data_IF_103788546672
#
_entry.id   IF_103788546672
#
_cell.length_a   1.000
_cell.length_b   1.000
_cell.length_c   1.000
_cell.angle_alpha   90.00
_cell.angle_beta   90.00
_cell.angle_gamma   90.00
#
_symmetry.space_group_name_H-M   'P 1'
#
loop_
_entity.id
_entity.type
_entity.pdbx_description
1 polymer ?
#
# COMPACT_ATOMS: atom_id res chain seq x y z
N UNK A 1 -4.77 -13.75 15.91
CA UNK A 1 -5.19 -13.06 14.45
C UNK A 1 -4.48 -13.90 13.28
N UNK A 2 -6.02 -13.93 12.47
CA UNK A 2 -5.95 -15.11 11.05
C UNK A 2 -5.32 -14.07 10.36
N UNK A 3 -3.93 -14.66 9.43
CA UNK A 3 -3.04 -13.77 8.56
C UNK A 3 -3.48 -14.23 7.21
N UNK A 4 -3.58 -13.25 6.28
CA UNK A 4 -3.87 -13.88 5.03
C UNK A 4 -3.33 -13.14 4.02
N UNK A 5 -3.12 -13.34 2.96
CA UNK A 5 -1.95 -12.55 1.54
C UNK A 5 -2.54 -12.46 0.30
N UNK A 6 -2.07 -11.49 -0.01
CA UNK A 6 -3.03 -10.80 -1.25
C UNK A 6 -1.84 -10.46 -2.55
N UNK A 7 -2.56 -10.12 -3.43
CA UNK A 7 -2.25 -8.88 -4.42
C UNK A 7 -2.41 -8.00 -4.36
N UNK A 8 -1.89 -6.66 -4.04
CA UNK A 8 -2.48 -5.08 -3.95
C UNK A 8 -1.88 -4.38 -4.57
N UNK A 9 -2.87 -3.18 -5.29
CA UNK A 9 -2.00 -1.77 -5.79
C UNK A 9 -2.61 -0.59 -4.10
N UNK A 10 -1.16 0.04 -4.16
CA UNK A 10 -1.11 1.05 -3.10
C UNK A 10 -2.16 2.49 -3.57
N UNK A 11 -2.91 2.70 -3.30
CA UNK A 11 -3.98 3.74 -4.16
C UNK A 11 -3.90 5.20 -3.04
N UNK A 12 -3.65 5.23 -2.09
CA UNK A 12 -3.57 6.16 -1.38
C UNK A 12 -2.54 5.54 0.20
N UNK A 13 -2.14 6.85 0.41
CA UNK A 13 -0.64 6.92 1.68
C UNK A 13 -0.92 8.17 2.77
N UNK A 14 -1.01 7.91 3.84
CA UNK A 14 -0.95 8.69 4.94
C UNK A 14 -0.28 8.33 6.23
N UNK A 15 0.27 9.47 6.12
CA UNK A 15 1.39 9.68 7.64
C UNK A 15 0.59 9.36 8.58
N UNK A 16 0.69 8.79 9.81
CA UNK A 16 0.19 8.53 10.77
C UNK A 16 0.90 8.28 12.23
N UNK A 17 0.55 9.46 12.99
CA UNK A 17 1.90 9.27 14.52
C UNK A 17 3.05 9.38 13.38
N UNK A 18 4.24 9.29 14.58
CA UNK A 18 5.41 9.45 14.19
C UNK A 18 6.71 8.69 13.40
N UNK A 19 5.69 6.83 13.39
CA UNK A 19 6.37 6.44 12.75
C UNK A 19 5.74 5.37 11.87
N UNK A 20 4.15 5.47 11.55
CA UNK A 20 3.54 4.67 10.83
C UNK A 20 2.80 5.34 9.90
N UNK A 21 2.26 4.37 8.77
CA UNK A 21 1.57 4.80 7.73
C UNK A 21 -0.04 4.18 7.94
N UNK A 22 -1.00 4.26 7.55
CA UNK A 22 -2.32 4.22 6.96
C UNK A 22 -2.12 4.19 5.60
N UNK A 23 -2.50 3.02 4.55
CA UNK A 23 -2.17 2.94 3.24
C UNK A 23 -3.72 2.04 3.12
N UNK A 24 -4.55 2.71 1.42
CA UNK A 24 -5.98 2.35 1.30
C UNK A 24 -4.59 1.30 -0.15
N UNK A 25 -4.98 0.30 0.08
CA UNK A 25 -4.66 -1.10 -0.51
C UNK A 25 -6.01 -1.45 -1.61
N UNK A 26 -5.94 -1.70 -3.03
CA UNK A 26 -6.76 -2.50 -3.79
C UNK A 26 -6.36 -3.86 -4.38
N UNK A 27 -6.86 -4.36 -3.22
CA UNK A 27 -6.23 -6.10 -3.19
C UNK A 27 -7.04 -6.92 -4.49
N UNK A 28 -6.36 -7.77 -4.63
CA UNK A 28 -7.46 -8.72 -6.06
C UNK A 28 -8.48 -9.74 -5.56
N UNK A 29 -7.90 -10.43 -4.46
CA UNK A 29 -8.74 -11.24 -3.67
C UNK A 29 -9.77 -10.53 -2.94
N UNK A 30 -9.57 -9.46 -2.32
CA UNK A 30 -10.88 -8.84 -0.92
C UNK A 30 -10.75 -7.25 -1.21
N UNK A 31 -10.76 -6.98 -2.50
CA UNK A 31 -11.03 -5.98 -2.64
C UNK A 31 -10.14 -4.28 -2.13
N UNK A 32 -11.22 -3.42 -1.72
CA UNK A 32 -10.39 -2.31 -1.24
C UNK A 32 -10.35 -2.52 0.46
N UNK A 33 -9.21 -2.46 0.88
CA UNK A 33 -8.42 -2.84 2.24
C UNK A 33 -8.06 -1.56 2.42
N UNK A 34 -8.54 -1.38 3.87
CA UNK A 34 -7.34 -0.30 4.51
C UNK A 34 -6.21 -0.97 5.64
N UNK A 35 -5.03 -0.40 5.40
CA UNK A 35 -4.02 -1.02 6.43
C UNK A 35 -3.15 -0.09 6.86
N UNK A 36 -2.42 -0.20 8.30
CA UNK A 36 -1.45 0.16 8.79
C UNK A 36 -0.41 -0.54 8.83
N UNK A 37 0.56 -0.18 8.10
CA UNK A 37 2.12 -0.27 8.24
C UNK A 37 3.24 0.55 9.18
N UNK A 38 2.92 -0.53 10.85
CA UNK A 38 3.83 -0.01 11.58
C UNK A 38 4.96 0.24 11.91
N UNK A 39 5.69 1.58 11.89
CA UNK A 39 7.41 1.44 12.13
C UNK A 39 7.73 2.06 10.57
N UNK A 40 6.67 1.74 9.67
CA UNK A 40 7.21 2.23 8.44
C UNK A 40 8.14 3.01 7.70
N UNK A 41 8.16 4.15 8.72
CA UNK A 41 8.50 5.12 8.36
C UNK A 41 10.21 5.75 9.05
N UNK A 42 10.31 4.67 9.91
CA UNK A 42 11.97 4.53 10.68
C UNK A 42 12.62 4.52 9.32
N UNK A 43 14.02 5.13 9.27
CA UNK A 43 14.81 5.05 8.87
C UNK A 43 15.68 3.75 8.24
N UNK A 44 15.42 2.49 9.27
CA UNK A 44 15.56 1.09 8.94
C UNK A 44 14.64 0.05 8.24
N UNK A 45 13.50 0.91 7.97
CA UNK A 45 12.65 0.14 8.14
C UNK A 45 12.28 -0.75 6.18
N UNK A 46 12.44 -1.30 5.99
CA UNK A 46 12.50 -2.55 4.46
C UNK A 46 11.22 -2.16 4.08
N UNK A 47 9.81 -2.03 4.68
CA UNK A 47 8.99 -2.04 4.30
C UNK A 47 8.71 -0.36 3.24
N UNK A 48 9.27 0.21 3.91
CA UNK A 48 9.17 1.82 3.30
C UNK A 48 9.34 2.03 1.94
N UNK A 49 10.76 1.08 1.17
CA UNK A 49 10.51 1.20 -0.24
C UNK A 49 9.14 0.31 -1.32
N UNK A 50 9.02 -0.46 -0.55
CA UNK A 50 7.96 -1.79 -0.63
C UNK A 50 6.81 -0.56 -0.81
N UNK A 51 6.19 0.05 0.39
CA UNK A 51 4.93 0.41 0.52
C UNK A 51 4.52 2.36 -0.08
N UNK A 52 4.97 2.31 -1.20
CA UNK A 52 4.81 3.36 -1.81
C UNK A 52 3.97 3.44 -3.11
N UNK A 53 3.20 4.80 -2.83
CA UNK A 53 2.07 5.00 -4.18
C UNK A 53 2.43 4.18 -5.50
N UNK A 54 1.08 3.45 -5.83
CA UNK A 54 1.12 2.89 -7.50
C UNK A 54 2.18 1.86 -7.18
N UNK A 55 2.67 0.81 -6.37
CA UNK A 55 3.12 -0.30 -6.14
C UNK A 55 2.69 -1.16 -6.08
N UNK A 56 2.72 -2.30 -7.16
CA UNK A 56 2.32 -3.17 -7.19
C UNK A 56 3.14 -4.44 -6.30
N UNK A 57 2.32 -4.99 -5.11
CA UNK A 57 2.80 -5.65 -4.07
C UNK A 57 2.27 -6.75 -3.47
N UNK A 58 2.85 -7.98 -2.94
CA UNK A 58 2.33 -9.04 -2.53
C UNK A 58 2.34 -8.76 -1.31
N UNK A 59 1.36 -8.71 -0.01
CA UNK A 59 1.47 -7.91 1.05
C UNK A 59 0.72 -9.76 2.30
N UNK A 60 1.51 -9.44 3.24
CA UNK A 60 0.77 -10.24 4.22
C UNK A 60 -0.08 -9.56 5.24
N UNK A 61 -1.09 -10.21 5.15
CA UNK A 61 -1.68 -8.61 6.58
C UNK A 61 -2.24 -9.38 7.85
N UNK A 62 -2.05 -9.48 8.53
CA UNK A 62 -2.80 -9.53 10.01
C UNK A 62 -4.53 -8.75 10.08
N UNK A 63 -5.48 -9.65 10.28
CA UNK A 63 -6.92 -8.84 10.21
C UNK A 63 -6.75 -8.46 11.75
N UNK A 64 -7.10 -6.79 11.58
CA UNK A 64 -6.95 -6.39 12.55
C UNK A 64 -8.93 -5.92 12.80
N UNK A 65 -9.30 -5.00 13.89
CA UNK A 65 -10.65 -4.82 13.72
C UNK A 65 -11.45 -3.23 12.87
N UNK A 66 -10.75 -2.38 12.09
CA UNK A 66 -10.79 -1.21 11.77
C UNK A 66 -9.52 -1.48 10.51
N UNK A 67 -8.48 -1.45 10.62
CA UNK A 67 -7.28 -1.87 10.02
C UNK A 67 -6.71 -2.92 10.00
N UNK A 68 -6.14 -3.20 8.73
CA UNK A 68 -5.69 -4.56 9.17
C UNK A 68 -4.08 -4.28 8.93
N UNK A 69 -3.40 -5.40 9.39
CA UNK A 69 -1.78 -4.76 9.96
C UNK A 69 -0.69 -5.35 9.38
N UNK A 70 0.14 -4.60 7.94
CA UNK A 70 1.28 -5.26 7.14
C UNK A 70 1.71 -5.75 8.26
N UNK A 71 2.14 -7.61 7.66
CA UNK A 71 3.21 -7.97 8.31
C UNK A 71 4.65 -7.75 7.87
N UNK A 72 4.18 -8.85 6.44
CA UNK A 72 5.36 -8.11 5.35
C UNK A 72 4.70 -7.56 4.00
N UNK A 73 5.81 -7.54 3.36
CA UNK A 73 5.55 -6.78 1.52
C UNK A 73 6.57 -6.87 1.07
N UNK A 74 6.42 -7.79 -0.46
CA UNK A 74 7.25 -7.13 -1.46
C UNK A 74 6.99 -7.33 -2.89
N UNK A 75 7.75 -5.68 -3.60
CA UNK A 75 7.41 -5.44 -4.66
C UNK A 75 7.47 -6.66 -5.65
N UNK A 76 6.09 -6.52 -6.50
CA UNK A 76 5.61 -7.40 -7.77
C UNK A 76 6.31 -6.49 -8.77
N UNK A 77 6.38 -7.13 -10.04
CA UNK A 77 6.85 -6.73 -11.18
C UNK A 77 5.44 -6.02 -11.65
N UNK A 78 5.55 -4.88 -12.07
CA UNK A 78 5.00 -3.38 -12.44
C UNK A 78 5.54 -2.20 -12.95
N UNK A 79 4.50 -1.25 -13.22
CA UNK A 79 4.95 -0.54 -14.02
C UNK A 79 5.62 0.61 -12.91
N UNK A 80 7.14 1.48 -13.31
CA UNK A 80 7.33 2.39 -12.72
C UNK A 80 7.51 3.64 -13.00
N UNK A 81 7.24 4.84 -12.56
CA UNK A 81 7.24 5.76 -12.85
C UNK A 81 8.27 7.44 -12.24
N UNK A 82 9.75 6.71 -12.40
CA UNK A 82 10.59 7.50 -12.19
C UNK A 82 10.33 8.65 -12.84
N UNK A 83 10.48 10.06 -12.02
CA UNK A 83 10.33 10.81 -12.58
C UNK A 83 9.89 11.27 -14.18
N UNK A 84 8.84 10.56 -14.28
CA UNK A 84 7.77 10.90 -15.37
C UNK A 84 6.90 11.55 -15.15
N UNK A 85 6.19 12.67 -15.16
CA UNK A 85 5.45 13.72 -14.70
C UNK A 85 4.29 13.29 -14.80
N UNK A 86 4.10 12.70 -16.26
CA UNK A 86 2.47 12.53 -17.22
C UNK A 86 2.07 11.54 -16.40
N UNK A 87 2.64 9.93 -16.48
CA UNK A 87 2.94 8.58 -16.31
C UNK A 87 2.16 8.79 -14.95
N UNK A 88 2.72 9.82 -13.69
CA UNK A 88 2.74 9.98 -12.25
C UNK A 88 1.49 10.44 -12.05
N UNK A 89 0.97 11.54 -13.01
CA UNK A 89 -0.41 11.88 -12.82
C UNK A 89 -1.62 10.72 -13.61
N UNK A 90 -1.05 10.36 -14.32
CA UNK A 90 -2.41 9.25 -15.09
C UNK A 90 -2.60 8.60 -13.91
N UNK A 91 -1.46 7.96 -12.85
CA UNK A 91 -1.29 6.64 -12.29
C UNK A 91 -2.29 7.39 -11.10
N UNK A 92 -2.11 8.79 -10.48
CA UNK A 92 -2.58 9.28 -9.85
C UNK A 92 -4.20 9.69 -10.04
N UNK A 93 -4.27 9.77 -11.22
CA UNK A 93 -6.16 9.89 -11.78
C UNK A 93 -6.78 8.77 -11.58
N UNK A 94 -6.07 7.87 -12.06
CA UNK A 94 -6.71 6.07 -12.13
C UNK A 94 -6.88 5.97 -10.45
N UNK A 95 -5.94 5.62 -9.63
CA UNK A 95 -5.86 5.47 -8.25
C UNK A 95 -6.92 6.03 -7.89
N UNK A 96 -7.46 7.47 -7.27
CA UNK A 96 -8.35 8.15 -7.00
C UNK A 96 -9.56 7.84 -7.62
N UNK A 97 -9.90 7.35 -8.98
CA UNK A 97 -10.93 7.04 -9.60
C UNK A 97 -11.30 5.51 -8.83
N UNK A 98 -10.16 4.35 -8.95
CA UNK A 98 -11.00 3.49 -8.42
C UNK A 98 -11.40 3.29 -6.19
N UNK A 99 -10.24 4.76 -5.63
CA UNK A 99 -10.42 4.87 -4.18
C UNK A 99 -12.02 5.46 -3.67
N UNK A 100 -12.32 5.83 -5.15
CA UNK A 100 -14.09 6.38 -4.86
C UNK A 100 -14.90 5.59 -5.31
N UNK A 101 -14.93 4.87 -5.91
CA UNK A 101 -15.47 3.50 -6.69
C UNK A 101 -16.08 2.70 -5.39
#
# INVERSE_FOLDING_TARGET
>A
MATYRDEALILRKLDYGEADRILTLLTREHGKVGVIAKGVRRPASRLAAVLELFMHVDVQLARGRNLDVVTQAVRLPGPRFPADVERTARAALVAELADRV
#
